data_IF_612554993405
#
_entry.id   IF_612554993405
#
_cell.length_a   1.000
_cell.length_b   1.000
_cell.length_c   1.000
_cell.angle_alpha   90.00
_cell.angle_beta   90.00
_cell.angle_gamma   90.00
#
_symmetry.space_group_name_H-M   'P 1'
#
loop_
_entity.id
_entity.type
_entity.pdbx_description
1 polymer ?
#
# COMPACT_ATOMS: atom_id res chain seq x y z
N UNK A 1 -22.30 6.69 -3.28
CA UNK A 1 -21.79 6.28 -2.26
C UNK A 1 -22.31 7.40 -1.16
N UNK A 2 -22.11 8.56 -1.03
CA UNK A 2 -22.51 9.27 0.06
C UNK A 2 -23.73 9.06 0.46
N UNK A 3 -25.05 8.68 -0.51
CA UNK A 3 -26.51 8.18 -0.43
C UNK A 3 -26.57 7.13 0.14
N UNK A 4 -25.67 6.25 -0.26
CA UNK A 4 -25.58 4.93 0.65
C UNK A 4 -25.27 4.71 1.73
N UNK A 5 -24.85 5.89 2.32
CA UNK A 5 -23.99 5.84 3.49
C UNK A 5 -24.94 6.49 4.70
N UNK A 6 -25.88 7.22 3.80
CA UNK A 6 -26.69 7.86 4.64
C UNK A 6 -27.84 7.28 4.93
N UNK A 7 -28.56 6.64 4.02
CA UNK A 7 -29.45 5.41 3.81
C UNK A 7 -29.34 4.31 4.99
N UNK A 8 -27.73 3.88 5.05
CA UNK A 8 -27.25 2.90 5.53
C UNK A 8 -27.84 3.72 7.22
N UNK A 9 -27.36 4.99 7.65
CA UNK A 9 -27.17 5.60 8.86
C UNK A 9 -28.52 5.94 9.24
N UNK A 10 -29.16 5.99 8.12
CA UNK A 10 -30.62 6.26 8.64
C UNK A 10 -31.57 5.37 8.59
N UNK A 11 -31.29 4.25 8.08
CA UNK A 11 -31.92 2.81 8.53
C UNK A 11 -31.45 1.92 9.59
N UNK A 12 -30.00 2.44 10.50
CA UNK A 12 -29.78 1.89 11.54
C UNK A 12 -30.04 2.83 12.46
N UNK A 13 -30.54 4.09 12.54
CA UNK A 13 -30.96 5.31 13.31
C UNK A 13 -32.89 4.52 13.55
N UNK A 14 -33.05 4.64 12.43
CA UNK A 14 -34.85 3.78 12.48
C UNK A 14 -34.84 2.24 13.30
N UNK A 15 -34.22 1.30 13.09
CA UNK A 15 -34.14 0.42 14.12
C UNK A 15 -33.93 0.70 15.30
N UNK A 16 -33.28 1.51 16.02
CA UNK A 16 -33.61 2.21 17.45
C UNK A 16 -35.08 2.41 17.64
N UNK A 17 -35.78 2.82 16.70
CA UNK A 17 -37.18 3.42 17.58
C UNK A 17 -37.92 2.32 18.13
N UNK A 18 -38.77 3.15 19.09
CA UNK A 18 -39.51 1.69 19.60
C UNK A 18 -41.09 0.95 18.82
N UNK A 19 -40.98 2.02 17.75
CA UNK A 19 -42.12 1.23 16.84
C UNK A 19 -41.52 -0.10 15.89
N UNK A 20 -40.10 0.50 15.81
CA UNK A 20 -39.49 -0.76 15.06
C UNK A 20 -39.04 -1.75 15.76
N UNK A 21 -38.34 -1.69 16.82
CA UNK A 21 -38.49 -2.59 17.85
C UNK A 21 -39.54 -3.31 18.11
N UNK A 22 -40.29 -3.17 18.61
CA UNK A 22 -41.56 -3.83 18.93
C UNK A 22 -42.36 -4.47 17.41
N UNK A 23 -42.11 -4.44 16.65
CA UNK A 23 -42.39 -4.82 15.18
C UNK A 23 -41.49 -6.15 15.07
N UNK A 24 -40.10 -5.49 15.48
CA UNK A 24 -39.22 -6.68 15.21
C UNK A 24 -40.08 -7.95 16.74
N UNK A 25 -39.93 -7.35 17.81
CA UNK A 25 -40.11 -8.63 18.62
C UNK A 25 -41.83 -9.20 18.56
N UNK A 26 -42.90 -8.47 17.59
CA UNK A 26 -44.16 -9.05 17.33
C UNK A 26 -43.40 -10.24 16.12
N UNK A 27 -42.90 -10.10 15.29
CA UNK A 27 -42.23 -10.93 14.15
C UNK A 27 -41.62 -11.84 14.50
N UNK A 28 -41.00 -12.29 15.39
CA UNK A 28 -40.18 -12.97 16.42
C UNK A 28 -40.91 -13.51 17.14
N UNK A 29 -42.23 -13.33 17.66
CA UNK A 29 -43.40 -13.90 18.42
C UNK A 29 -44.09 -14.98 17.39
N UNK A 30 -44.26 -14.33 15.92
CA UNK A 30 -45.17 -14.90 14.94
C UNK A 30 -44.30 -15.67 14.74
N UNK A 31 -42.56 -16.17 14.90
CA UNK A 31 -42.22 -17.57 14.39
C UNK A 31 -42.39 -18.45 15.08
N UNK A 32 -43.39 -19.81 14.34
CA UNK A 32 -43.28 -20.82 14.91
C UNK A 32 -41.70 -21.31 15.56
N UNK A 33 -42.02 -22.12 16.70
CA UNK A 33 -40.38 -22.70 17.42
C UNK A 33 -40.24 -23.67 16.28
N UNK A 34 -38.67 -23.58 16.46
CA UNK A 34 -38.22 -24.43 15.22
C UNK A 34 -38.50 -26.17 15.45
N UNK A 35 -39.19 -26.94 14.65
CA UNK A 35 -39.41 -28.07 14.71
C UNK A 35 -37.88 -28.26 14.57
N UNK A 36 -37.45 -29.87 15.20
CA UNK A 36 -36.31 -30.09 15.61
C UNK A 36 -35.40 -30.45 14.43
N UNK A 37 -35.31 -30.09 13.10
CA UNK A 37 -35.02 -30.69 11.77
C UNK A 37 -34.00 -29.65 11.45
N UNK A 38 -34.40 -28.30 11.32
CA UNK A 38 -33.75 -26.58 10.52
C UNK A 38 -33.02 -26.21 11.46
N UNK A 39 -31.56 -26.88 11.90
CA UNK A 39 -30.70 -26.32 12.16
C UNK A 39 -29.56 -25.43 11.46
N UNK A 40 -30.24 -25.07 9.93
CA UNK A 40 -29.73 -23.68 9.57
C UNK A 40 -30.32 -22.59 9.76
N UNK A 41 -30.70 -22.27 10.78
CA UNK A 41 -31.82 -21.04 11.79
C UNK A 41 -30.39 -19.53 11.06
N UNK A 42 -31.57 -18.85 10.24
CA UNK A 42 -30.93 -17.67 9.49
C UNK A 42 -30.43 -16.94 10.50
N UNK A 43 -29.49 -16.07 10.96
CA UNK A 43 -28.82 -15.24 11.73
C UNK A 43 -30.22 -14.39 12.59
N UNK A 44 -29.99 -14.51 13.92
CA UNK A 44 -30.81 -13.77 14.68
C UNK A 44 -30.44 -12.57 14.34
N UNK A 45 -31.43 -11.47 13.41
CA UNK A 45 -31.21 -10.33 12.58
C UNK A 45 -31.77 -9.42 14.65
N UNK A 46 -31.06 -8.63 14.93
CA UNK A 46 -30.92 -8.18 16.06
C UNK A 46 -31.51 -7.00 15.88
N UNK A 47 -31.42 -6.24 14.67
CA UNK A 47 -32.48 -5.01 14.44
C UNK A 47 -33.29 -5.28 13.30
N UNK A 48 -34.31 -4.61 12.65
CA UNK A 48 -35.47 -4.53 12.05
C UNK A 48 -34.50 -4.41 10.22
N UNK A 49 -33.91 -3.60 10.17
CA UNK A 49 -33.12 -3.37 8.47
C UNK A 49 -31.89 -3.44 9.19
N UNK A 50 -30.99 -4.98 9.97
CA UNK A 50 -30.04 -5.19 9.90
C UNK A 50 -29.36 -5.60 8.23
N UNK A 51 -30.70 -6.42 8.03
CA UNK A 51 -29.94 -7.18 6.40
C UNK A 51 -29.93 -6.51 5.15
N UNK A 52 -30.60 -5.14 5.35
CA UNK A 52 -30.25 -3.99 4.27
C UNK A 52 -29.54 -2.95 4.65
N UNK A 53 -29.43 -2.91 5.82
CA UNK A 53 -27.80 -2.14 6.66
C UNK A 53 -26.60 -2.84 5.87
N UNK A 54 -26.58 -4.09 6.06
CA UNK A 54 -25.68 -4.84 5.51
C UNK A 54 -25.92 -4.82 3.66
N UNK A 55 -26.60 -4.96 3.64
CA UNK A 55 -26.54 -4.77 2.00
C UNK A 55 -26.41 -3.39 1.21
N UNK A 56 -26.35 -2.35 1.83
CA UNK A 56 -25.67 -1.02 1.72
C UNK A 56 -24.45 -0.64 2.02
N UNK A 57 -23.77 -1.25 3.14
CA UNK A 57 -22.48 -1.45 3.96
C UNK A 57 -21.47 -2.15 2.94
N UNK A 58 -22.06 -3.66 2.49
CA UNK A 58 -21.48 -3.80 1.03
C UNK A 58 -20.94 -3.28 0.38
N UNK A 59 -22.22 -2.70 -0.47
CA UNK A 59 -22.50 -2.01 -1.57
C UNK A 59 -20.97 -1.18 -1.68
N UNK A 60 -21.06 -0.19 -0.23
CA UNK A 60 -20.38 1.20 -0.07
C UNK A 60 -18.61 0.71 0.01
N UNK A 61 -18.84 -0.87 0.85
CA UNK A 61 -17.17 -1.01 0.57
C UNK A 61 -16.90 -1.58 -1.13
N UNK A 62 -17.85 -2.30 -1.67
CA UNK A 62 -17.38 -2.24 -3.19
C UNK A 62 -17.15 -1.28 -4.13
N UNK A 63 -17.97 0.00 -3.37
CA UNK A 63 -17.86 1.40 -4.59
C UNK A 63 -16.55 2.03 -4.02
N UNK A 64 -15.89 1.65 -2.62
CA UNK A 64 -14.42 1.91 -2.05
C UNK A 64 -13.66 1.27 -3.05
N UNK A 65 -13.76 -0.16 -3.20
CA UNK A 65 -12.52 -0.56 -3.40
C UNK A 65 -12.31 -0.13 -5.25
N UNK A 66 -13.41 -0.36 -6.33
CA UNK A 66 -13.95 0.05 -7.48
C UNK A 66 -13.15 1.65 -7.57
N UNK A 67 -13.53 2.53 -6.56
CA UNK A 67 -12.85 3.83 -6.47
C UNK A 67 -10.86 4.12 -6.56
N UNK A 68 -10.55 3.38 -5.55
CA UNK A 68 -9.43 3.24 -5.67
C UNK A 68 -8.87 2.20 -6.61
N UNK A 69 -8.95 1.43 -7.10
CA UNK A 69 -8.89 0.92 -8.26
C UNK A 69 -8.96 1.67 -9.44
N UNK A 70 -9.74 2.29 -9.57
CA UNK A 70 -10.05 3.56 -10.86
C UNK A 70 -8.77 4.72 -10.91
N UNK A 71 -8.71 5.47 -9.49
CA UNK A 71 -7.64 6.27 -8.99
C UNK A 71 -6.23 5.48 -9.48
N UNK A 72 -6.00 4.60 -9.21
CA UNK A 72 -4.79 3.88 -9.52
C UNK A 72 -4.68 3.61 -10.71
N UNK A 73 -5.28 3.46 -11.73
CA UNK A 73 -5.39 2.73 -12.96
C UNK A 73 -4.69 3.68 -13.60
N UNK A 74 -4.87 4.97 -14.00
CA UNK A 74 -3.97 5.98 -14.62
C UNK A 74 -2.30 6.12 -14.36
N UNK A 75 -1.98 6.16 -12.68
CA UNK A 75 -0.67 6.23 -12.27
C UNK A 75 0.04 4.78 -12.12
N UNK A 76 -0.60 3.67 -11.85
CA UNK A 76 0.08 1.98 -12.70
C UNK A 76 0.34 2.03 -14.06
N UNK A 77 -0.64 2.53 -15.26
CA UNK A 77 -0.17 2.43 -16.09
C UNK A 77 0.97 3.18 -16.49
N UNK A 78 1.09 5.05 -16.21
CA UNK A 78 2.02 5.57 -17.02
C UNK A 78 3.20 5.46 -16.03
N UNK A 79 3.27 4.80 -14.52
CA UNK A 79 4.49 4.43 -13.47
C UNK A 79 5.04 3.33 -14.48
N UNK A 80 4.39 2.20 -14.94
CA UNK A 80 4.87 1.11 -15.44
C UNK A 80 5.75 1.41 -16.66
N UNK A 81 4.85 2.36 -17.52
CA UNK A 81 5.65 2.33 -18.95
C UNK A 81 6.93 3.19 -18.93
N UNK A 82 7.00 4.03 -17.94
CA UNK A 82 8.21 5.49 -18.20
C UNK A 82 9.04 5.45 -17.26
N UNK A 83 8.48 4.79 -15.87
CA UNK A 83 9.24 5.05 -15.47
C UNK A 83 10.75 3.96 -14.75
N UNK A 84 9.86 2.46 -14.55
CA UNK A 84 11.60 1.66 -14.70
C UNK A 84 12.27 2.36 -15.93
N UNK A 85 11.98 2.31 -17.03
CA UNK A 85 12.70 3.15 -18.10
C UNK A 85 13.76 4.06 -17.62
N UNK A 86 12.75 5.02 -16.94
CA UNK A 86 14.52 6.42 -16.91
C UNK A 86 14.89 5.88 -15.63
N UNK A 87 14.69 5.01 -14.41
CA UNK A 87 15.85 4.58 -13.47
C UNK A 87 16.67 3.72 -14.20
N UNK A 88 16.54 2.77 -15.19
CA UNK A 88 17.51 2.18 -16.15
C UNK A 88 18.93 3.33 -16.92
N UNK A 89 17.67 4.83 -17.12
CA UNK A 89 18.39 5.11 -17.92
C UNK A 89 19.32 6.19 -16.98
N UNK A 90 19.46 6.37 -16.03
CA UNK A 90 19.88 7.37 -14.80
C UNK A 90 21.38 6.25 -14.51
N UNK A 91 21.42 4.86 -14.83
CA UNK A 91 23.12 4.03 -14.64
C UNK A 91 23.46 4.57 -16.05
N UNK A 92 23.10 5.18 -16.68
CA UNK A 92 24.17 4.26 -18.47
C UNK A 92 24.03 6.22 -18.46
N UNK A 93 23.69 7.06 -17.60
CA UNK A 93 24.35 8.76 -17.69
C UNK A 93 25.30 8.62 -16.22
N UNK A 94 25.37 7.77 -15.15
CA UNK A 94 26.02 8.12 -14.07
C UNK A 94 27.80 7.14 -14.58
N UNK A 95 27.69 6.20 -15.56
CA UNK A 95 28.93 5.88 -15.98
C UNK A 95 29.40 6.03 -17.16
N UNK A 96 30.05 6.35 -17.47
CA UNK A 96 31.19 6.55 -18.68
C UNK A 96 31.34 5.12 -19.63
N UNK A 97 31.65 5.24 -20.73
CA UNK A 97 31.84 3.74 -21.65
C UNK A 97 32.67 3.11 -20.93
N UNK A 98 33.66 3.64 -20.57
CA UNK A 98 34.95 2.92 -19.96
C UNK A 98 34.56 2.40 -18.34
N UNK A 99 33.25 2.75 -18.10
CA UNK A 99 32.54 1.97 -16.11
C UNK A 99 33.14 3.26 -15.63
N UNK A 100 33.54 4.50 -15.54
CA UNK A 100 34.26 5.31 -14.94
C UNK A 100 32.91 5.92 -14.07
N UNK A 101 33.18 6.64 -12.89
CA UNK A 101 31.28 7.39 -12.41
C UNK A 101 31.95 8.49 -13.02
N UNK A 102 31.15 9.33 -13.18
CA UNK A 102 31.13 10.49 -13.95
C UNK A 102 31.14 11.71 -12.60
N UNK A 103 32.00 12.36 -11.82
CA UNK A 103 32.26 12.96 -10.40
C UNK A 103 31.36 14.01 -10.29
N UNK A 104 31.67 14.95 -11.65
CA UNK A 104 30.88 16.19 -11.26
C UNK A 104 29.23 16.77 -11.33
N UNK A 105 28.59 15.62 -11.32
CA UNK A 105 26.76 15.66 -11.52
C UNK A 105 26.11 14.70 -10.60
N UNK A 106 26.58 14.44 -9.73
CA UNK A 106 26.25 13.42 -8.65
C UNK A 106 25.77 13.73 -7.68
N UNK A 107 26.25 15.16 -6.77
CA UNK A 107 25.48 15.58 -5.71
C UNK A 107 24.73 16.89 -5.88
N UNK A 108 24.14 17.52 -7.39
CA UNK A 108 23.34 17.94 -7.65
C UNK A 108 22.19 17.39 -8.37
N UNK A 109 21.82 15.87 -8.89
CA UNK A 109 20.96 15.34 -9.82
C UNK A 109 19.93 14.36 -8.76
N UNK A 110 20.63 13.87 -7.69
CA UNK A 110 19.81 13.32 -6.45
C UNK A 110 19.30 14.04 -5.24
N UNK A 111 18.26 14.91 -5.04
CA UNK A 111 17.88 15.79 -4.46
C UNK A 111 16.03 15.58 -4.68
N UNK A 112 15.44 15.34 -5.89
CA UNK A 112 14.08 15.43 -5.70
C UNK A 112 13.38 14.46 -6.65
N UNK A 113 11.94 14.54 -6.67
CA UNK A 113 11.42 13.17 -7.08
C UNK A 113 11.72 13.10 -8.48
N UNK A 114 11.97 11.88 -9.28
CA UNK A 114 12.40 11.67 -10.56
C UNK A 114 11.06 12.33 -11.37
N UNK A 115 11.77 13.28 -12.33
CA UNK A 115 10.14 14.50 -13.21
C UNK A 115 9.45 13.23 -13.69
N UNK A 116 9.80 11.84 -14.29
CA UNK A 116 8.39 10.75 -14.54
C UNK A 116 7.51 10.30 -13.65
N UNK A 117 8.17 10.38 -12.28
CA UNK A 117 7.78 9.69 -10.81
C UNK A 117 6.73 10.27 -10.25
N UNK A 118 6.99 11.77 -10.49
CA UNK A 118 6.56 13.25 -9.92
C UNK A 118 4.91 13.24 -10.68
N UNK A 119 4.97 13.28 -12.20
CA UNK A 119 4.17 13.57 -13.02
C UNK A 119 3.11 12.66 -12.43
N UNK A 120 2.97 11.12 -12.41
CA UNK A 120 2.40 10.13 -12.01
C UNK A 120 1.99 10.12 -10.53
N UNK A 121 2.85 10.36 -9.90
CA UNK A 121 2.06 11.12 -8.57
C UNK A 121 1.18 12.54 -8.54
N UNK A 122 1.65 13.35 -8.66
CA UNK A 122 0.72 14.42 -9.03
C UNK A 122 -0.86 14.14 -9.95
N UNK A 123 -0.88 13.11 -10.66
CA UNK A 123 -2.07 12.63 -11.56
C UNK A 123 -3.25 11.83 -10.06
N UNK A 124 -2.25 11.04 -9.48
CA UNK A 124 -2.78 10.72 -8.22
C UNK A 124 -3.59 11.54 -7.11
N UNK A 125 -2.08 12.13 -7.10
CA UNK A 125 -2.61 13.17 -5.81
C UNK A 125 -3.69 14.43 -6.04
N UNK A 126 -4.22 14.68 -7.45
CA UNK A 126 -5.16 15.55 -7.60
C UNK A 126 -6.71 14.42 -7.68
N UNK A 127 -6.29 13.42 -8.14
CA UNK A 127 -8.11 12.37 -7.69
C UNK A 127 -8.47 12.84 -6.27
N UNK A 128 -6.98 11.90 -5.42
CA UNK A 128 -7.37 12.01 -3.81
C UNK A 128 -7.88 13.34 -3.16
N UNK A 129 -7.31 14.78 -3.96
CA UNK A 129 -7.96 15.70 -3.70
C UNK A 129 -9.59 15.63 -3.84
N UNK A 130 -9.61 15.61 -5.23
CA UNK A 130 -10.85 15.63 -5.63
C UNK A 130 -11.81 14.75 -4.75
N UNK A 131 -11.79 13.14 -4.69
CA UNK A 131 -12.72 12.51 -4.25
C UNK A 131 -12.46 13.23 -2.46
N UNK A 132 -11.21 13.45 -1.57
CA UNK A 132 -12.07 14.22 -0.13
C UNK A 132 -13.04 15.32 -0.28
N UNK A 133 -12.77 15.80 -1.52
CA UNK A 133 -14.25 17.00 -1.44
C UNK A 133 -15.39 16.57 -1.27
N UNK A 134 -15.64 14.86 -2.24
CA UNK A 134 -17.12 14.61 -2.19
C UNK A 134 -17.34 13.41 -1.39
N UNK A 135 -16.24 13.16 -0.25
CA UNK A 135 -16.77 12.31 0.36
C UNK A 135 -16.67 12.36 1.95
N UNK A 136 -17.32 11.74 3.06
CA UNK A 136 -17.09 12.35 4.41
C UNK A 136 -15.99 12.00 5.03
N UNK A 137 -15.12 12.53 5.48
CA UNK A 137 -13.83 12.49 6.53
C UNK A 137 -13.81 11.35 7.11
N UNK A 138 -14.70 10.40 7.53
CA UNK A 138 -14.42 8.71 8.02
C UNK A 138 -14.69 7.98 6.85
N UNK A 139 -15.16 8.16 6.03
CA UNK A 139 -15.15 7.33 4.63
C UNK A 139 -13.69 7.85 4.24
N UNK A 140 -13.61 8.82 3.83
CA UNK A 140 -12.10 9.04 2.98
C UNK A 140 -11.02 8.78 3.59
N UNK A 141 -11.14 8.59 5.17
CA UNK A 141 -10.05 8.33 5.67
C UNK A 141 -9.24 6.57 5.70
N UNK A 142 -11.22 5.99 5.69
CA UNK A 142 -10.96 4.11 4.87
C UNK A 142 -10.25 4.15 3.47
N UNK A 143 -11.03 4.59 2.70
CA UNK A 143 -10.48 5.11 0.97
C UNK A 143 -8.95 5.28 0.90
N UNK A 144 -8.49 6.29 1.85
CA UNK A 144 -7.59 6.59 2.33
C UNK A 144 -6.04 5.60 2.35
N UNK A 145 -6.84 4.91 3.30
CA UNK A 145 -5.62 3.71 3.74
C UNK A 145 -5.62 2.57 2.83
N UNK A 146 -6.97 2.59 2.26
CA UNK A 146 -6.77 1.46 1.19
C UNK A 146 -6.12 1.77 0.01
N UNK A 147 -6.08 2.84 -0.50
CA UNK A 147 -5.31 3.84 -1.68
C UNK A 147 -3.73 3.27 -1.48
N UNK A 148 -3.40 3.86 -0.15
CA UNK A 148 -1.91 3.75 0.29
C UNK A 148 -1.17 2.30 0.79
N UNK A 149 -2.34 1.37 0.93
CA UNK A 149 -1.77 0.16 0.82
C UNK A 149 -1.86 -0.59 -0.44
N UNK A 150 -2.71 -0.42 -0.91
CA UNK A 150 -2.43 -0.58 -2.82
C UNK A 150 -1.11 -0.08 -3.59
N UNK A 151 -0.97 0.90 -3.10
CA UNK A 151 0.06 1.62 -4.03
C UNK A 151 1.27 0.96 -2.97
N UNK A 152 1.63 0.90 -1.72
CA UNK A 152 2.70 0.28 -1.33
C UNK A 152 3.50 -0.89 -2.12
N UNK A 153 1.92 -1.73 -1.47
CA UNK A 153 1.99 -2.98 -2.18
C UNK A 153 2.06 -3.16 -3.79
N UNK A 154 2.06 -2.61 -4.97
CA UNK A 154 1.62 -2.26 -5.93
C UNK A 154 3.51 -1.37 -6.52
N UNK A 155 4.54 -0.26 -5.90
CA UNK A 155 5.22 0.29 -5.71
C UNK A 155 6.67 -1.23 -5.72
N UNK A 156 6.09 -1.58 -4.56
CA UNK A 156 7.03 -3.07 -3.84
C UNK A 156 7.33 -3.73 -4.90
N UNK A 157 6.18 -4.36 -5.64
CA UNK A 157 5.95 -5.49 -6.48
C UNK A 157 6.42 -4.86 -7.76
N UNK A 158 6.16 -4.08 -8.16
CA UNK A 158 6.05 -3.74 -10.20
C UNK A 158 7.06 -2.50 -10.54
N UNK A 159 7.71 -1.69 -9.30
CA UNK A 159 9.05 -0.82 -9.48
C UNK A 159 9.93 -1.41 -8.37
N UNK A 160 10.12 -2.09 -7.44
CA UNK A 160 11.64 -1.83 -6.34
C UNK A 160 12.18 -3.51 -6.57
N UNK A 161 10.80 -4.47 -7.10
CA UNK A 161 10.97 -6.08 -7.12
C UNK A 161 11.23 -6.03 -8.71
N UNK A 162 11.38 -5.27 -9.58
CA UNK A 162 11.20 -5.59 -10.96
C UNK A 162 12.58 -5.82 -11.40
N UNK A 163 12.06 -7.20 -12.19
CA UNK A 163 13.42 -8.26 -12.74
C UNK A 163 14.45 -7.22 -13.39
N UNK A 164 14.13 -6.11 -14.16
CA UNK A 164 15.38 -5.11 -14.95
C UNK A 164 15.58 -4.34 -14.39
N UNK A 165 15.30 -4.46 -12.73
CA UNK A 165 16.46 -3.70 -12.00
C UNK A 165 17.02 -4.40 -11.22
N UNK A 166 17.85 -5.43 -11.75
CA UNK A 166 18.78 -6.03 -11.02
C UNK A 166 20.55 -5.40 -10.94
N UNK A 167 21.31 -5.60 -10.26
CA UNK A 167 22.12 -5.15 -9.86
C UNK A 167 22.23 -3.63 -9.85
N UNK A 168 21.15 -2.59 -9.11
CA UNK A 168 21.31 -1.77 -8.95
C UNK A 168 22.55 -0.96 -8.61
N UNK A 169 23.04 0.87 -9.20
CA UNK A 169 23.78 1.27 -8.71
C UNK A 169 23.41 1.66 -7.13
N UNK A 170 24.57 2.29 -6.48
CA UNK A 170 24.16 3.09 -5.32
C UNK A 170 23.31 3.98 -5.46
N UNK A 171 23.25 5.05 -6.35
CA UNK A 171 22.45 6.34 -6.89
C UNK A 171 21.78 5.89 -7.24
N UNK A 172 20.96 4.53 -8.22
CA UNK A 172 20.02 4.16 -8.45
C UNK A 172 18.85 3.83 -7.12
N UNK A 173 19.74 3.25 -6.20
CA UNK A 173 19.19 2.87 -4.90
C UNK A 173 18.34 3.58 -4.10
N UNK A 174 19.95 5.28 -4.05
CA UNK A 174 19.16 6.04 -3.48
C UNK A 174 17.93 7.34 -3.92
N UNK A 175 18.16 7.05 -5.22
CA UNK A 175 17.11 7.86 -6.30
C UNK A 175 15.45 7.15 -6.22
N UNK A 176 15.59 5.72 -5.86
CA UNK A 176 14.34 5.25 -5.95
C UNK A 176 13.85 5.39 -4.41
N UNK A 177 14.68 5.97 -3.55
CA UNK A 177 14.71 5.98 -1.99
C UNK A 177 14.02 7.26 -1.57
N UNK A 178 14.40 8.87 -2.28
CA UNK A 178 13.84 9.62 -2.63
C UNK A 178 12.18 9.60 -3.66
N UNK A 179 12.52 9.21 -4.24
CA UNK A 179 11.06 8.78 -5.07
C UNK A 179 9.98 8.25 -4.33
N UNK A 180 10.45 7.24 -3.18
CA UNK A 180 9.33 6.53 -2.53
C UNK A 180 9.25 7.42 -1.47
N UNK A 181 9.91 8.41 -0.31
CA UNK A 181 10.14 8.95 0.35
C UNK A 181 8.93 10.15 -0.02
N UNK A 182 9.40 11.25 -1.21
CA UNK A 182 8.85 12.07 -1.77
C UNK A 182 7.54 11.48 -2.49
N UNK A 183 7.03 10.38 -2.58
CA UNK A 183 5.43 9.81 -2.53
C UNK A 183 5.11 9.85 -1.52
N UNK A 184 5.43 9.25 -0.48
CA UNK A 184 4.55 9.73 0.85
C UNK A 184 4.45 10.71 1.16
N UNK A 185 5.45 11.78 1.01
CA UNK A 185 5.70 13.30 1.36
C UNK A 185 4.49 14.11 0.46
N UNK A 186 4.61 13.67 -1.21
CA UNK A 186 3.23 14.11 -1.51
C UNK A 186 1.82 13.60 -1.56
N UNK A 187 1.57 12.78 -0.92
CA UNK A 187 0.29 12.03 -0.94
C UNK A 187 0.05 12.38 0.62
N UNK A 188 1.00 11.71 1.31
CA UNK A 188 0.13 11.53 3.08
C UNK A 188 0.63 12.59 3.88
N UNK A 189 1.23 13.58 3.31
CA UNK A 189 1.54 15.09 4.37
C UNK A 189 0.59 15.56 4.93
N UNK A 190 0.02 16.15 3.66
CA UNK A 190 -1.51 16.93 4.39
C UNK A 190 -2.67 16.27 5.00
N UNK A 191 -2.36 14.63 5.42
CA UNK A 191 -3.82 14.17 6.00
C UNK A 191 -2.78 13.06 7.09
N UNK A 192 -1.64 13.45 7.41
CA UNK A 192 -0.94 12.57 8.61
C UNK A 192 0.41 13.48 9.27
N UNK A 193 0.78 13.13 10.48
CA UNK A 193 2.00 14.32 10.52
C UNK A 193 3.34 13.00 10.31
N UNK A 194 3.29 11.64 10.36
CA UNK A 194 3.82 10.73 9.86
C UNK A 194 3.68 9.54 8.28
N UNK A 195 4.00 10.27 7.24
CA UNK A 195 3.59 9.96 5.81
C UNK A 195 4.35 8.54 5.70
N UNK A 196 5.53 8.74 6.12
CA UNK A 196 5.81 7.46 5.68
C UNK A 196 5.53 5.55 6.63
N UNK A 197 5.15 6.60 7.23
CA UNK A 197 3.97 5.07 7.68
C UNK A 197 3.18 4.48 7.20
N UNK A 198 2.67 5.20 6.18
CA UNK A 198 1.76 4.38 4.94
C UNK A 198 2.34 4.20 3.93
N UNK A 199 3.19 3.59 3.80
CA UNK A 199 4.33 3.03 2.63
C UNK A 199 5.56 2.00 3.50
N UNK A 200 4.87 1.35 4.74
CA UNK A 200 6.38 0.35 5.51
C UNK A 200 6.91 -0.27 4.66
N UNK A 201 6.62 -1.56 3.57
CA UNK A 201 6.87 -2.23 3.09
C UNK A 201 7.69 -1.22 1.62
N UNK A 202 7.34 -0.27 0.87
CA UNK A 202 9.01 0.59 0.03
C UNK A 202 9.61 1.36 0.81
N UNK A 203 9.27 1.64 2.59
CA UNK A 203 10.17 1.83 2.81
C UNK A 203 11.26 1.10 3.70
N UNK A 204 11.14 -0.06 4.20
CA UNK A 204 11.95 -1.58 4.26
C UNK A 204 12.64 -1.96 2.92
N UNK A 205 11.80 -2.09 1.62
CA UNK A 205 12.59 -2.44 1.12
C UNK A 205 13.72 -1.33 0.06
N UNK A 206 13.71 -0.34 0.22
CA UNK A 206 15.15 1.45 0.04
C UNK A 206 15.84 1.21 1.38
N UNK A 207 15.31 0.28 2.29
CA UNK A 207 16.91 0.09 2.93
C UNK A 207 17.33 -1.05 3.11
N UNK A 208 17.02 -2.06 2.56
CA UNK A 208 17.50 -3.64 1.67
C UNK A 208 18.44 -2.68 0.48
N UNK A 209 17.69 -2.24 -0.14
CA UNK A 209 18.55 -1.61 -1.44
C UNK A 209 19.68 -0.84 -1.17
N UNK A 210 20.04 -0.26 -0.19
CA UNK A 210 21.04 0.67 0.47
C UNK A 210 22.08 -0.70 1.00
N UNK A 211 21.76 -1.65 1.30
CA UNK A 211 22.89 -2.04 2.50
C UNK A 211 24.37 -2.53 2.27
N UNK A 212 25.07 -2.64 2.85
CA UNK A 212 26.54 -2.70 2.39
C UNK A 212 26.66 -4.30 2.00
N UNK A 213 27.89 -4.79 1.07
CA UNK A 213 27.44 -5.77 0.86
C UNK A 213 27.65 -6.45 1.93
N UNK A 214 28.91 -6.78 3.38
CA UNK A 214 29.19 -7.57 4.35
C UNK A 214 27.63 -7.55 5.08
N UNK A 215 26.81 -6.48 5.31
CA UNK A 215 25.35 -7.24 5.86
C UNK A 215 24.28 -7.77 4.86
N UNK A 216 24.71 -7.43 3.53
CA UNK A 216 24.13 -8.55 2.53
C UNK A 216 24.41 -10.18 3.01
N UNK A 217 26.00 -10.22 2.91
CA UNK A 217 26.19 -11.19 3.25
C UNK A 217 25.25 -12.11 4.52
N UNK A 218 25.79 -11.05 5.69
CA UNK A 218 25.38 -11.72 6.72
C UNK A 218 24.02 -12.04 6.39
N UNK A 219 23.16 -11.24 6.12
CA UNK A 219 21.86 -11.75 5.80
C UNK A 219 21.43 -13.08 5.08
N UNK A 220 22.19 -13.07 4.12
CA UNK A 220 21.73 -14.18 2.81
C UNK A 220 22.06 -15.36 3.90
N UNK A 221 23.42 -14.91 4.46
CA UNK A 221 23.75 -16.34 5.01
C UNK A 221 23.06 -17.15 6.74
N UNK A 222 22.10 -15.90 7.16
CA UNK A 222 21.40 -15.90 8.17
C UNK A 222 20.13 -16.98 7.80
N UNK A 223 19.81 -16.28 6.15
CA UNK A 223 18.31 -16.54 5.76
C UNK A 223 18.20 -18.38 5.11
N UNK A 224 19.92 -18.90 5.16
CA UNK A 224 19.86 -19.79 4.27
C UNK A 224 20.48 -21.04 5.21
N UNK A 225 20.87 -20.38 6.32
CA UNK A 225 20.41 -21.42 7.95
C UNK A 225 19.44 -21.62 8.37
N UNK A 226 19.09 -23.11 7.80
CA UNK A 226 18.05 -23.73 8.30
C UNK A 226 17.67 -23.73 10.37
N UNK A 227 18.95 -23.86 10.92
CA UNK A 227 19.54 -23.36 12.22
C UNK A 227 19.68 -22.35 12.63
N UNK A 228 19.13 -21.18 11.80
CA UNK A 228 19.89 -19.79 12.27
C UNK A 228 19.04 -18.44 12.25
N UNK A 229 17.42 -19.07 12.38
CA UNK A 229 16.11 -18.35 12.23
C UNK A 229 16.65 -17.27 13.37
N UNK A 230 16.61 -16.96 14.29
CA UNK A 230 16.78 -16.16 15.47
C UNK A 230 18.09 -15.36 14.96
N UNK A 231 18.79 -15.20 14.30
CA UNK A 231 20.19 -14.51 13.89
C UNK A 231 19.35 -13.54 12.82
N UNK A 232 18.44 -14.47 11.98
CA UNK A 232 18.04 -13.33 10.66
C UNK A 232 16.69 -12.75 11.28
N UNK A 233 16.33 -12.94 12.50
CA UNK A 233 15.28 -12.17 13.19
C UNK A 233 15.90 -11.19 13.85
N UNK A 234 17.36 -11.31 13.96
CA UNK A 234 17.56 -10.15 14.89
C UNK A 234 18.68 -9.16 14.03
N UNK A 235 18.76 -9.50 12.81
CA UNK A 235 19.62 -8.63 12.06
C UNK A 235 18.10 -7.97 11.27
N UNK A 236 17.32 -8.39 10.90
CA UNK A 236 15.92 -7.88 10.51
C UNK A 236 15.44 -6.64 11.52
N UNK A 237 15.40 -7.21 12.74
CA UNK A 237 14.88 -6.31 14.07
C UNK A 237 15.94 -5.15 14.03
N UNK A 238 17.31 -5.33 13.58
CA UNK A 238 18.35 -4.40 13.90
C UNK A 238 17.89 -3.15 12.98
N UNK A 239 17.48 -3.65 11.24
CA UNK A 239 17.20 -3.16 10.01
C UNK A 239 15.74 -2.40 10.07
N UNK A 240 15.16 -2.81 11.36
CA UNK A 240 13.74 -2.62 11.53
C UNK A 240 12.43 -3.04 10.21
N UNK A 241 13.50 -4.68 9.39
CA UNK A 241 12.28 -4.70 8.42
C UNK A 241 11.33 -5.73 9.31
N UNK A 242 10.02 -5.42 8.85
CA UNK A 242 8.71 -6.40 9.61
C UNK A 242 7.84 -6.65 8.41
N UNK A 243 7.57 -5.90 7.33
CA UNK A 243 6.52 -6.21 6.72
C UNK A 243 7.23 -7.23 5.47
N UNK A 244 8.08 -6.96 5.11
CA UNK A 244 8.68 -7.66 3.78
C UNK A 244 8.99 -9.15 4.14
N UNK A 245 8.41 -10.50 3.21
CA UNK A 245 8.24 -11.96 3.30
C UNK A 245 9.56 -12.45 2.90
N UNK A 246 10.18 -13.68 3.21
CA UNK A 246 11.24 -13.98 2.93
C UNK A 246 11.79 -13.70 1.85
N UNK A 247 10.44 -14.33 0.27
CA UNK A 247 10.93 -14.29 -1.43
C UNK A 247 11.35 -12.56 -1.55
N UNK A 248 10.66 -11.72 -0.94
CA UNK A 248 11.03 -10.36 -1.45
C UNK A 248 12.22 -10.07 -0.62
N UNK A 249 12.54 -9.98 0.08
CA UNK A 249 13.99 -9.75 0.96
C UNK A 249 15.12 -10.49 0.13
N UNK A 250 14.95 -11.91 -0.13
CA UNK A 250 16.32 -12.44 -1.13
C UNK A 250 16.12 -11.52 -2.74
N UNK A 251 14.52 -11.24 -3.13
CA UNK A 251 14.79 -10.77 -4.09
C UNK A 251 15.52 -9.43 -4.47
N UNK A 252 15.85 -8.53 -3.06
CA UNK A 252 15.79 -7.24 -2.97
C UNK A 252 17.74 -7.57 -2.94
N UNK A 253 17.30 -8.36 -1.96
CA UNK A 253 19.20 -8.65 -1.75
C UNK A 253 19.97 -9.18 -3.16
N UNK A 254 19.28 -9.79 -3.95
CA UNK A 254 19.51 -10.10 -5.11
C UNK A 254 20.13 -8.97 -6.20
N UNK A 255 19.17 -7.84 -6.11
CA UNK A 255 18.74 -6.89 -6.99
C UNK A 255 20.45 -5.96 -6.26
N UNK A 256 21.14 -5.47 -5.65
CA UNK A 256 22.08 -4.84 -5.42
C UNK A 256 23.33 -5.27 -5.83
N UNK A 257 23.75 -4.55 -6.37
CA UNK A 257 25.03 -4.57 -7.25
C UNK A 257 26.34 -5.08 -5.63
N UNK A 258 27.37 -5.95 -6.06
CA UNK A 258 28.28 -6.51 -5.06
C UNK A 258 29.15 -5.28 -5.26
N UNK A 259 29.26 -3.66 -5.94
CA UNK A 259 30.24 -3.34 -6.36
C UNK A 259 30.78 -2.13 -4.99
N UNK A 260 30.12 -2.22 -4.19
CA UNK A 260 30.21 -1.85 -2.54
C UNK A 260 31.32 -2.27 -1.63
N UNK A 261 32.34 -1.97 -2.18
CA UNK A 261 33.85 -2.42 -2.26
C UNK A 261 34.59 -1.50 -2.54
#
# INVERSE_FOLDING_TARGET
MNSACLLSSVLSAWSDLPMFTELQLARSALRPSPTQGERNGLPLCTGYFDDLVAQFTACTDAMSTHLISTMMGPFKTYASKHYVAAILDMAKRTYDVDGRMQREDIDSSICTISPVFHIALMTLGHQVTFVGLFITTDRFGMIWRGLAAQLDLWVLKHILLHSALQHLSYFQARQLQVDVEGMALLLFSNHTPDPLNYVPMCREACVLLRLEQAKIEELRTAMDAEEDVERCRQILRTLKITRLDRDHILQLLDAVHPAHS
#
